data_IF_344681034917
#
_entry.id   IF_344681034917
#
_cell.length_a   1.000
_cell.length_b   1.000
_cell.length_c   1.000
_cell.angle_alpha   90.00
_cell.angle_beta   90.00
_cell.angle_gamma   90.00
#
_symmetry.space_group_name_H-M   'P 1'
#
loop_
_entity.id
_entity.type
_entity.pdbx_description
1 polymer ?
#
# COMPACT_ATOMS: atom_id res chain seq x y z
N UNK A 1 -16.25 -38.01 16.58
CA UNK A 1 -16.86 -36.63 16.46
C UNK A 1 -15.25 -36.05 15.55
N UNK A 2 -14.80 -35.76 14.71
CA UNK A 2 -13.56 -35.72 13.61
C UNK A 2 -14.01 -35.13 12.15
N UNK A 3 -13.86 -33.41 12.21
CA UNK A 3 -13.71 -32.79 11.24
C UNK A 3 -12.59 -31.86 11.45
N UNK A 4 -11.23 -32.53 11.12
CA UNK A 4 -10.51 -31.46 10.70
C UNK A 4 -10.30 -31.42 8.98
N UNK A 5 -10.76 -30.20 8.59
CA UNK A 5 -10.78 -29.78 7.22
C UNK A 5 -9.51 -29.44 6.60
N UNK A 6 -8.52 -29.91 6.00
CA UNK A 6 -7.29 -30.11 5.62
C UNK A 6 -7.89 -28.56 3.93
N UNK A 7 -7.51 -27.41 4.77
CA UNK A 7 -7.15 -26.41 3.60
C UNK A 7 -6.33 -26.83 2.20
N UNK A 8 -6.97 -27.13 1.18
CA UNK A 8 -6.21 -27.79 0.31
C UNK A 8 -5.74 -26.57 -0.86
N UNK A 9 -5.89 -25.54 -0.25
CA UNK A 9 -5.37 -24.42 -1.06
C UNK A 9 -6.27 -23.81 -3.03
N UNK A 10 -6.65 -25.08 -3.06
CA UNK A 10 -7.64 -24.74 -4.68
C UNK A 10 -8.58 -23.97 -4.64
N UNK A 11 -9.59 -23.41 -4.00
CA UNK A 11 -10.62 -22.46 -3.87
C UNK A 11 -10.74 -21.25 -3.03
N UNK A 12 -9.94 -20.55 -3.53
CA UNK A 12 -10.14 -19.13 -3.14
C UNK A 12 -11.38 -18.65 -2.98
N UNK A 13 -12.19 -18.60 -1.37
CA UNK A 13 -13.67 -17.74 -1.59
C UNK A 13 -13.33 -16.79 -2.25
N UNK A 14 -14.70 -16.17 -2.76
CA UNK A 14 -14.66 -14.49 -3.39
C UNK A 14 -14.18 -13.62 -2.70
N UNK A 15 -14.60 -13.87 -1.18
CA UNK A 15 -14.21 -12.64 -0.27
C UNK A 15 -12.63 -12.81 0.28
N UNK A 16 -12.31 -13.33 -0.17
CA UNK A 16 -10.31 -13.74 -0.25
C UNK A 16 -9.87 -12.56 -1.37
N UNK A 17 -10.28 -12.38 -2.41
CA UNK A 17 -10.11 -12.25 -3.27
C UNK A 17 -10.83 -9.96 -3.22
N UNK A 18 -12.53 -10.20 -2.94
CA UNK A 18 -12.69 -8.87 -3.11
C UNK A 18 -11.82 -7.36 -2.31
N UNK A 19 -11.81 -7.83 -1.42
CA UNK A 19 -10.52 -6.63 -0.69
C UNK A 19 -9.44 -6.25 -1.08
N UNK A 20 -8.49 -6.96 -1.84
CA UNK A 20 -7.60 -6.91 -2.53
C UNK A 20 -7.41 -6.56 -3.66
N UNK A 21 -8.88 -7.01 -4.37
CA UNK A 21 -8.96 -5.97 -5.52
C UNK A 21 -9.13 -4.45 -5.50
N UNK A 22 -10.09 -4.58 -4.38
CA UNK A 22 -10.51 -2.65 -3.85
C UNK A 22 -8.98 -1.76 -3.78
N UNK A 23 -8.13 -2.71 -2.99
CA UNK A 23 -6.62 -1.97 -2.65
C UNK A 23 -5.67 -1.95 -4.10
N UNK A 24 -6.00 -3.06 -4.93
CA UNK A 24 -5.59 -3.01 -6.12
C UNK A 24 -6.19 -2.09 -7.55
N UNK A 25 -7.31 -1.95 -7.19
CA UNK A 25 -8.14 -0.89 -7.91
C UNK A 25 -7.54 0.41 -7.59
N UNK A 26 -7.63 1.38 -6.25
CA UNK A 26 -7.37 1.78 -5.57
C UNK A 26 -5.85 2.56 -5.90
N UNK A 27 -4.94 1.60 -5.96
CA UNK A 27 -3.49 1.37 -6.29
C UNK A 27 -3.33 2.64 -7.20
N UNK A 28 -3.45 1.27 -8.83
CA UNK A 28 -4.10 1.70 -9.77
C UNK A 28 -4.38 3.21 -9.93
N UNK A 29 -5.13 3.61 -9.04
CA UNK A 29 -6.18 5.07 -9.23
C UNK A 29 -5.14 6.07 -9.01
N UNK A 30 -4.44 5.73 -8.13
CA UNK A 30 -3.61 6.96 -7.37
C UNK A 30 -2.10 6.89 -7.14
N UNK A 31 -1.71 5.25 -7.88
CA UNK A 31 0.14 5.55 -8.34
C UNK A 31 0.32 6.74 -8.86
N UNK A 32 1.76 7.41 -8.21
CA UNK A 32 2.33 8.51 -9.52
C UNK A 32 1.67 9.80 -9.38
N UNK A 33 0.04 9.86 -8.69
CA UNK A 33 -0.40 10.69 -8.87
C UNK A 33 -0.46 11.74 -7.62
N UNK A 34 -1.07 11.02 -6.53
CA UNK A 34 -1.18 12.23 -4.76
C UNK A 34 -1.65 11.05 -4.02
N UNK A 35 -1.29 11.28 -2.90
CA UNK A 35 -1.41 10.95 -1.92
C UNK A 35 -3.33 10.47 -1.75
N UNK A 36 -3.58 9.22 -0.81
CA UNK A 36 -5.02 8.86 -1.28
C UNK A 36 -5.38 8.05 0.00
N UNK A 37 -6.47 8.42 0.22
CA UNK A 37 -7.63 7.32 1.38
C UNK A 37 -8.64 6.16 0.91
N UNK A 38 -8.44 5.15 1.13
CA UNK A 38 -9.33 4.27 0.43
C UNK A 38 -9.94 4.08 2.30
N UNK A 39 -11.02 3.68 1.69
CA UNK A 39 -11.96 2.60 3.17
C UNK A 39 -12.60 1.71 2.12
N UNK A 40 -12.01 0.61 2.44
CA UNK A 40 -12.26 -0.58 1.82
C UNK A 40 -13.72 -1.09 2.22
N UNK A 41 -14.66 -1.53 1.27
CA UNK A 41 -16.07 -2.09 1.65
C UNK A 41 -15.94 -3.56 2.32
N UNK A 42 -14.78 -4.30 1.85
CA UNK A 42 -14.49 -5.63 2.32
C UNK A 42 -13.41 -5.67 3.79
N UNK A 43 -13.49 -6.71 4.06
CA UNK A 43 -12.67 -7.25 5.19
C UNK A 43 -11.34 -8.27 4.53
N UNK A 44 -10.41 -8.30 5.02
CA UNK A 44 -9.46 -9.26 4.43
C UNK A 44 -9.82 -10.54 5.49
N UNK A 45 -10.03 -11.45 4.69
CA UNK A 45 -10.26 -12.74 4.90
C UNK A 45 -8.80 -13.64 6.07
N UNK A 46 -8.47 -12.64 6.14
CA UNK A 46 -7.67 -13.41 8.07
C UNK A 46 -8.08 -13.06 9.45
N UNK A 47 -8.62 -11.87 8.79
CA UNK A 47 -9.74 -11.30 9.96
C UNK A 47 -10.97 -12.72 10.72
N UNK A 48 -11.13 -13.78 9.18
CA UNK A 48 -12.65 -14.54 9.94
C UNK A 48 -11.32 -15.60 11.13
N UNK A 49 -10.46 -16.01 11.27
CA UNK A 49 -9.82 -16.80 11.88
C UNK A 49 -9.14 -16.30 13.10
N UNK A 50 -9.51 -14.69 13.65
CA UNK A 50 -8.23 -14.33 14.14
C UNK A 50 -8.92 -13.09 15.30
N UNK A 51 -8.45 -13.12 16.66
CA UNK A 51 -8.70 -11.86 17.43
C UNK A 51 -8.00 -10.52 16.70
N UNK A 52 -8.69 -9.73 16.38
CA UNK A 52 -8.22 -8.11 15.41
C UNK A 52 -7.33 -7.58 16.38
N UNK A 53 -7.29 -7.33 17.74
CA UNK A 53 -6.83 -6.91 18.64
C UNK A 53 -5.45 -7.50 18.46
N UNK A 54 -4.94 -8.34 19.15
CA UNK A 54 -3.63 -8.82 18.49
C UNK A 54 -2.54 -8.49 17.58
N UNK A 55 -1.54 -8.05 18.49
CA UNK A 55 -0.33 -7.98 17.43
C UNK A 55 0.08 -9.16 16.28
N UNK A 56 -0.27 -10.31 16.92
CA UNK A 56 -0.18 -11.60 15.85
C UNK A 56 -1.33 -11.18 14.46
N UNK A 57 -2.06 -10.63 15.06
CA UNK A 57 -2.88 -10.69 13.35
C UNK A 57 -2.71 -9.35 12.30
N UNK A 58 -1.69 -8.52 13.05
CA UNK A 58 -1.30 -7.52 12.29
C UNK A 58 -0.21 -7.88 11.01
N UNK A 59 0.82 -8.81 11.99
CA UNK A 59 1.63 -9.64 11.34
C UNK A 59 0.96 -10.48 9.90
N UNK A 60 0.09 -11.14 9.99
CA UNK A 60 -0.38 -12.03 9.22
C UNK A 60 -1.41 -11.37 8.19
N UNK A 61 -2.07 -9.90 8.32
CA UNK A 61 -2.41 -9.34 7.73
C UNK A 61 -1.51 -8.72 7.06
N UNK A 62 -0.52 -8.34 7.22
CA UNK A 62 1.20 -7.51 6.27
C UNK A 62 1.50 -8.79 5.44
N UNK A 63 1.57 -9.85 5.66
CA UNK A 63 2.34 -10.88 5.17
C UNK A 63 1.34 -11.32 3.64
N UNK A 64 -0.17 -11.34 4.16
CA UNK A 64 -1.49 -11.70 3.61
C UNK A 64 -1.32 -10.66 2.24
N UNK A 65 -1.47 -9.39 2.72
CA UNK A 65 -1.28 -8.15 1.49
C UNK A 65 -0.28 -8.04 0.89
N UNK A 66 0.91 -8.29 1.43
CA UNK A 66 2.64 -8.09 0.58
C UNK A 66 2.58 -9.45 -0.12
N UNK A 67 1.64 -10.64 -0.27
CA UNK A 67 1.95 -11.92 -1.09
C UNK A 67 0.78 -11.13 -2.30
N UNK A 68 -0.49 -11.27 -1.78
CA UNK A 68 -1.53 -11.05 -2.50
C UNK A 68 -1.30 -9.58 -3.13
N UNK A 69 -0.73 -8.64 -2.93
CA UNK A 69 -0.88 -7.38 -3.56
C UNK A 69 0.26 -7.90 -4.81
N UNK A 70 1.79 -8.61 -4.49
CA UNK A 70 2.94 -8.80 -4.97
C UNK A 70 2.15 -9.79 -6.28
N UNK A 71 1.60 -10.54 -6.16
CA UNK A 71 0.83 -11.60 -6.98
C UNK A 71 -0.12 -10.61 -8.20
N UNK A 72 -0.93 -9.49 -7.67
CA UNK A 72 -1.87 -9.10 -8.40
C UNK A 72 -1.14 -7.71 -9.00
N UNK A 73 -0.09 -7.40 -8.40
CA UNK A 73 0.08 -5.85 -9.10
C UNK A 73 1.26 -5.89 -10.27
N UNK A 74 2.07 -7.39 -10.05
CA UNK A 74 3.84 -8.18 -11.14
C UNK A 74 4.58 -7.42 -10.36
N UNK A 75 4.96 -6.74 -9.12
CA UNK A 75 5.66 -5.85 -8.33
C UNK A 75 6.25 -6.20 -6.83
N UNK A 76 7.18 -6.50 -6.41
CA UNK A 76 7.79 -6.64 -5.12
C UNK A 76 6.65 -5.95 -4.17
N UNK A 77 6.65 -6.43 -3.30
CA UNK A 77 5.78 -5.76 -2.11
C UNK A 77 6.30 -6.21 -0.66
N UNK A 78 7.16 -5.95 -0.75
CA UNK A 78 8.08 -5.79 1.17
C UNK A 78 7.55 -4.98 2.48
N UNK A 79 7.16 -5.63 3.77
CA UNK A 79 6.45 -5.14 5.04
C UNK A 79 7.99 -3.95 5.25
N UNK A 80 7.39 -2.98 5.94
CA UNK A 80 8.39 -1.90 7.04
C UNK A 80 7.63 -1.63 7.55
N UNK A 81 6.76 -2.37 8.49
CA UNK A 81 6.26 -2.27 9.38
C UNK A 81 7.26 -1.96 10.83
N UNK A 82 7.58 -1.26 11.44
CA UNK A 82 8.21 -0.89 12.40
C UNK A 82 9.10 0.16 12.17
N UNK A 83 9.38 0.28 10.67
CA UNK A 83 10.15 1.51 10.16
C UNK A 83 9.71 3.20 10.54
N UNK A 84 10.45 4.25 11.06
CA UNK A 84 9.82 5.52 11.16
C UNK A 84 8.77 5.99 10.01
N UNK A 85 7.50 6.49 9.84
CA UNK A 85 6.66 6.96 8.97
C UNK A 85 6.97 8.37 8.79
N UNK A 86 7.65 9.01 9.99
CA UNK A 86 8.12 10.29 10.21
C UNK A 86 9.58 10.75 8.78
N UNK A 87 9.01 11.56 8.22
CA UNK A 87 9.95 12.19 7.34
C UNK A 87 9.73 11.61 5.75
N UNK A 88 10.96 11.47 5.37
CA UNK A 88 10.64 11.21 3.45
C UNK A 88 10.12 10.19 3.51
N UNK A 89 9.42 9.39 2.81
CA UNK A 89 8.97 8.21 2.07
C UNK A 89 9.68 7.83 0.87
N UNK A 90 10.86 6.80 1.01
CA UNK A 90 11.47 6.37 -0.07
C UNK A 90 10.68 5.38 -0.86
N UNK A 91 9.68 4.87 -0.83
CA UNK A 91 9.52 4.32 -1.99
C UNK A 91 7.59 4.57 -1.84
N UNK A 92 7.03 4.41 -2.79
CA UNK A 92 5.82 4.03 -2.52
C UNK A 92 5.29 3.27 -1.81
N UNK A 93 4.29 3.82 -1.07
CA UNK A 93 4.33 3.07 0.62
C UNK A 93 2.37 3.07 1.15
N UNK A 94 1.95 1.65 1.33
CA UNK A 94 0.64 1.30 2.03
C UNK A 94 0.60 1.54 3.19
N UNK A 95 0.05 2.55 3.90
CA UNK A 95 -0.16 2.23 5.45
C UNK A 95 -1.61 1.74 5.66
N UNK A 96 -1.86 0.43 6.43
CA UNK A 96 -3.17 0.10 6.98
C UNK A 96 -3.47 0.23 8.45
N UNK A 97 -4.14 1.40 8.67
CA UNK A 97 -4.19 0.89 10.79
C UNK A 97 -5.25 0.26 10.82
N UNK A 98 -4.54 -0.74 11.40
CA UNK A 98 -5.11 -2.22 12.15
C UNK A 98 -5.77 -1.93 13.18
N UNK A 99 -5.50 -0.58 14.19
CA UNK A 99 -5.96 -0.61 15.71
C UNK A 99 -5.65 1.12 15.81
N UNK A 100 -7.10 1.51 16.77
CA UNK A 100 -7.17 2.91 17.15
C UNK A 100 -6.94 3.97 15.93
N UNK A 101 -6.05 5.38 15.84
CA UNK A 101 -6.07 6.63 15.36
C UNK A 101 -5.02 7.01 15.03
N UNK A 102 -4.82 6.93 13.72
CA UNK A 102 -3.11 8.11 14.00
C UNK A 102 -3.85 9.55 12.73
N UNK A 103 -2.96 10.30 13.07
CA UNK A 103 -2.81 11.82 12.52
C UNK A 103 -2.05 12.14 11.42
N UNK A 104 -2.24 12.37 10.05
CA UNK A 104 -1.21 12.30 9.48
C UNK A 104 -0.95 13.56 9.00
N UNK A 105 -0.05 14.49 8.46
CA UNK A 105 0.37 15.45 7.84
C UNK A 105 0.97 14.98 6.19
N UNK A 106 0.75 14.89 5.09
CA UNK A 106 1.50 14.40 4.07
C UNK A 106 1.64 15.82 2.98
N UNK A 107 2.77 16.17 2.94
CA UNK A 107 3.10 17.25 2.00
C UNK A 107 3.92 16.31 0.63
N UNK A 108 3.54 16.90 -0.28
CA UNK A 108 4.30 15.92 -2.18
C UNK A 108 5.38 17.16 -2.38
N UNK A 109 6.49 16.97 -3.36
CA UNK A 109 6.94 17.62 -4.02
C UNK A 109 6.17 18.67 -4.98
N UNK A 110 5.37 18.39 -5.02
CA UNK A 110 4.27 19.63 -5.86
C UNK A 110 3.40 20.47 -5.19
N UNK A 111 3.03 19.74 -3.98
CA UNK A 111 2.14 20.85 -3.10
C UNK A 111 3.09 21.16 -1.65
N UNK A 112 4.25 21.27 -1.62
CA UNK A 112 5.28 20.53 -0.20
C UNK A 112 4.27 22.22 0.91
N UNK A 113 3.84 23.17 0.29
CA UNK A 113 2.73 24.31 1.56
C UNK A 113 1.38 24.17 1.55
N UNK A 114 1.15 22.75 0.85
CA UNK A 114 -0.41 22.24 1.35
C UNK A 114 -0.42 21.09 1.52
N UNK A 115 -0.05 20.39 2.40
CA UNK A 115 -0.17 19.35 2.98
C UNK A 115 -1.26 18.99 3.28
N UNK A 116 -1.96 17.53 2.64
CA UNK A 116 -3.04 16.82 2.97
C UNK A 116 -2.62 16.01 4.43
N UNK A 117 -3.89 16.82 5.39
CA UNK A 117 -3.88 16.57 6.71
C UNK A 117 -5.78 15.78 7.06
N UNK A 118 -5.22 14.23 7.68
CA UNK A 118 -6.37 13.70 7.97
C UNK A 118 -6.19 12.83 9.11
N UNK A 119 -7.16 12.59 9.72
CA UNK A 119 -6.81 10.93 10.55
C UNK A 119 -7.16 9.89 9.87
N UNK A 120 -6.37 8.81 10.19
CA UNK A 120 -5.83 7.45 9.60
C UNK A 120 -7.07 6.78 10.72
N UNK A 121 -8.57 6.20 10.49
CA UNK A 121 -8.81 5.21 11.69
C UNK A 121 -8.60 3.87 11.01
N UNK A 122 -9.46 2.93 11.60
CA UNK A 122 -8.85 1.19 11.97
C UNK A 122 -9.81 0.95 9.95
N UNK A 123 -9.16 -0.24 9.85
CA UNK A 123 -9.39 -0.74 8.51
C UNK A 123 -9.31 0.36 7.69
N UNK A 124 -8.75 1.47 7.84
CA UNK A 124 -8.72 2.28 6.58
C UNK A 124 -6.99 2.11 6.19
N UNK A 125 -7.27 2.68 4.85
CA UNK A 125 -5.94 2.41 4.04
C UNK A 125 -5.75 3.76 3.32
N UNK A 126 -4.02 4.17 3.81
CA UNK A 126 -3.51 5.63 2.77
C UNK A 126 -2.36 4.85 2.08
N UNK A 127 -2.31 5.74 1.01
CA UNK A 127 -1.63 5.45 -0.01
C UNK A 127 -0.22 6.75 -0.06
N UNK A 128 0.87 6.65 0.03
CA UNK A 128 1.50 7.62 0.05
C UNK A 128 2.25 7.54 -1.21
N UNK A 129 2.94 8.53 -1.66
CA UNK A 129 3.75 8.49 -3.28
C UNK A 129 5.06 8.55 -2.72
N UNK A 130 6.14 8.43 -3.03
CA UNK A 130 7.37 8.27 -3.14
C UNK A 130 8.00 9.62 -3.06
N UNK A 131 8.63 9.76 -1.99
CA UNK A 131 9.18 11.09 -1.44
C UNK A 131 7.97 12.21 -1.26
N UNK A 132 6.83 11.59 -0.64
CA UNK A 132 6.21 12.09 0.48
C UNK A 132 6.83 12.58 1.78
N UNK A 133 6.35 13.72 2.05
CA UNK A 133 7.57 14.13 3.63
C UNK A 133 6.09 13.91 4.55
N UNK A 134 6.16 13.40 5.58
CA UNK A 134 5.07 12.59 6.33
C UNK A 134 5.22 13.33 7.90
N UNK A 135 4.39 14.07 8.49
CA UNK A 135 4.40 13.89 9.96
C UNK A 135 3.32 13.26 10.58
N UNK A 136 3.40 12.50 11.35
CA UNK A 136 2.15 11.50 12.21
C UNK A 136 2.37 11.37 13.38
N UNK A 137 1.09 11.48 13.92
CA UNK A 137 1.33 11.67 15.39
C UNK A 137 0.15 10.53 16.03
N UNK A 138 0.75 9.26 16.70
CA UNK A 138 -0.19 8.23 16.72
C UNK A 138 -1.06 8.66 18.15
N UNK A 139 -2.45 8.34 18.73
CA UNK A 139 -2.68 8.35 20.08
C UNK A 139 -2.16 6.60 20.51
N UNK A 140 -2.37 6.75 21.75
CA UNK A 140 -2.34 5.47 22.49
C UNK A 140 -3.18 4.21 22.46
N UNK A 141 -2.13 3.20 22.11
CA UNK A 141 -2.58 1.78 21.45
C UNK A 141 -3.12 1.78 20.32
N UNK A 142 -2.42 2.88 19.72
CA UNK A 142 -2.58 2.66 18.01
C UNK A 142 -2.00 2.04 17.04
N UNK A 143 -2.07 1.01 15.89
CA UNK A 143 -1.62 0.09 15.21
C UNK A 143 -1.40 0.15 14.10
N UNK A 144 -0.99 0.22 13.33
CA UNK A 144 -0.58 0.45 11.70
C UNK A 144 0.72 -1.39 11.33
N UNK A 145 0.20 -1.20 9.97
CA UNK A 145 1.45 -2.17 8.77
C UNK A 145 1.18 -1.10 7.87
N UNK A 146 2.87 -1.04 7.55
CA UNK A 146 3.41 -0.73 6.14
C UNK A 146 3.72 -1.28 5.42
N UNK A 147 3.29 -1.43 3.69
CA UNK A 147 4.45 -1.98 3.04
C UNK A 147 4.78 -1.31 1.86
N UNK A 148 5.73 -1.33 1.46
CA UNK A 148 6.51 -0.51 0.22
C UNK A 148 6.08 -1.43 -1.00
N UNK A 149 5.91 -0.40 -1.88
CA UNK A 149 5.59 -0.62 -3.89
C UNK A 149 6.77 -0.56 -3.99
N UNK A 150 7.60 -1.34 -4.67
CA UNK A 150 8.60 -1.64 -5.70
C UNK A 150 7.89 -0.92 -7.15
N UNK A 151 8.37 0.36 -7.47
CA UNK A 151 7.86 0.25 -8.81
C UNK A 151 8.56 -0.16 -9.79
N UNK A 152 8.14 -0.84 -11.00
CA UNK A 152 9.08 -2.07 -11.54
C UNK A 152 10.10 -0.70 -12.59
N UNK A 153 11.03 -1.02 -11.60
CA UNK A 153 12.23 0.16 -12.72
C UNK A 153 11.83 0.23 -14.24
N UNK A 154 11.09 1.34 -14.38
CA UNK A 154 11.30 1.89 -15.88
C UNK A 154 12.60 1.50 -16.88
N UNK A 155 12.75 1.02 -17.39
CA UNK A 155 14.21 0.45 -17.94
C UNK A 155 14.51 2.14 -18.41
N UNK A 156 15.85 2.39 -17.69
CA UNK A 156 16.71 3.64 -18.63
C UNK A 156 16.23 3.96 -19.78
N UNK A 157 15.96 4.88 -20.11
CA UNK A 157 15.63 5.16 -21.72
C UNK A 157 15.55 4.58 -22.93
N UNK A 158 14.68 4.38 -23.35
CA UNK A 158 14.87 4.19 -24.89
C UNK A 158 15.16 5.83 -25.08
N UNK A 159 16.15 6.37 -25.15
CA UNK A 159 17.03 7.14 -25.68
C UNK A 159 16.09 7.37 -27.00
N UNK A 160 14.87 8.47 -26.92
CA UNK A 160 14.29 8.54 -28.47
C UNK A 160 15.30 9.82 -28.59
N UNK A 161 16.37 9.14 -30.10
CA UNK A 161 16.86 9.80 -30.86
C UNK A 161 16.63 11.29 -31.08
N UNK A 162 16.95 12.36 -30.62
CA UNK A 162 15.97 13.41 -31.53
C UNK A 162 16.37 12.77 -33.16
N UNK A 163 15.07 12.85 -33.57
CA UNK A 163 14.87 12.31 -35.25
C UNK A 163 16.09 13.10 -36.13
N UNK A 164 17.57 12.99 -36.42
CA UNK A 164 18.95 13.24 -37.15
C UNK A 164 17.85 14.03 -38.38
N UNK A 165 17.69 15.15 -38.68
CA UNK A 165 17.21 15.66 -39.86
C UNK A 165 18.21 15.69 -40.44
N UNK A 166 18.35 14.40 -41.72
CA UNK A 166 19.60 14.25 -43.13
C UNK A 166 18.99 15.84 -43.53
N UNK A 167 20.16 17.01 -43.51
CA UNK A 167 20.68 17.69 -44.73
C UNK A 167 21.24 16.61 -45.43
N UNK A 168 20.52 16.92 -46.88
CA UNK A 168 21.34 16.45 -48.01
C UNK A 168 22.37 17.56 -48.31
N UNK A 169 23.38 17.14 -48.94
CA UNK A 169 24.53 18.35 -49.43
C UNK A 169 23.52 18.47 -50.62
N UNK A 170 24.08 19.52 -51.40
CA UNK A 170 23.62 20.25 -52.67
C UNK A 170 23.61 19.91 -53.54
#
# INVERSE_FOLDING_TARGET
MVWGSAYDGTVVPESQEAYVEEVVLFLRACTDRSPALLWPEHEPAVYDTTDRTSPASDRRLSAYLARSLASALGVPVNETSGAPLDGPAPAHTLVVQTAGRTHWSVATAEEPERPLVLPLLTSEILYLPRGSRTTVTAAAGSRLISLSLTTPGHGRGLDREPFRTARRPH
#
